data_IF_259357307263
#
_entry.id   IF_259357307263
#
_cell.length_a   1.000
_cell.length_b   1.000
_cell.length_c   1.000
_cell.angle_alpha   90.00
_cell.angle_beta   90.00
_cell.angle_gamma   90.00
#
_symmetry.space_group_name_H-M   'P 1'
#
loop_
_entity.id
_entity.type
_entity.pdbx_description
1 polymer ?
#
# COMPACT_ATOMS: atom_id res chain seq x y z
N UNK A 1 -16.19 8.37 11.41
CA UNK A 1 -15.21 8.10 9.99
C UNK A 1 -16.05 8.04 9.07
N UNK A 2 -16.06 9.04 7.87
CA UNK A 2 -16.30 8.12 6.86
C UNK A 2 -15.02 8.16 6.07
N UNK A 3 -14.72 6.61 5.20
CA UNK A 3 -13.97 6.65 4.02
C UNK A 3 -14.74 6.57 2.97
N UNK A 4 -14.22 6.61 2.17
CA UNK A 4 -14.59 6.83 0.83
C UNK A 4 -13.98 5.33 0.05
N UNK A 5 -14.99 4.78 -0.79
CA UNK A 5 -15.02 3.28 -1.48
C UNK A 5 -14.25 2.59 -1.35
N UNK A 6 -13.35 1.44 -1.27
CA UNK A 6 -12.89 0.64 -1.03
C UNK A 6 -12.10 0.10 -2.99
N UNK A 7 -11.17 -0.69 -2.70
CA UNK A 7 -10.30 -1.18 -3.88
C UNK A 7 -9.92 -2.43 -4.03
N UNK A 8 -9.90 -3.24 -4.42
CA UNK A 8 -9.12 -4.80 -4.83
C UNK A 8 -8.24 -5.32 -5.88
N UNK A 9 -7.33 -5.83 -5.61
CA UNK A 9 -6.00 -5.51 -6.71
C UNK A 9 -6.30 -7.26 -7.33
N UNK A 10 -5.53 -7.47 -8.39
CA UNK A 10 -4.95 -8.71 -8.66
C UNK A 10 -3.19 -9.17 -8.92
N UNK A 11 -2.97 -10.18 -8.92
CA UNK A 11 -1.93 -10.78 -8.46
C UNK A 11 -0.21 -10.32 -8.88
N UNK A 12 0.16 -9.95 -7.72
CA UNK A 12 1.78 -9.29 -8.57
C UNK A 12 2.66 -10.31 -6.90
N UNK A 13 4.24 -10.38 -7.65
CA UNK A 13 5.01 -10.85 -6.79
C UNK A 13 5.39 -10.10 -5.96
N UNK A 14 5.17 -9.00 -5.98
CA UNK A 14 5.62 -7.57 -5.25
C UNK A 14 4.30 -7.13 -3.86
N UNK A 15 2.84 -7.80 -4.76
CA UNK A 15 1.57 -6.92 -3.09
C UNK A 15 1.34 -8.83 -2.90
N UNK A 16 1.09 -8.70 -1.67
CA UNK A 16 0.50 -9.77 -1.32
C UNK A 16 -1.24 -10.18 -2.22
N UNK A 17 -1.20 -11.48 -2.10
CA UNK A 17 -2.26 -12.22 -3.26
C UNK A 17 -3.50 -11.42 -3.27
N UNK A 18 -4.21 -10.55 -2.41
CA UNK A 18 -5.31 -9.19 -2.66
C UNK A 18 -5.26 -8.38 -1.45
N UNK A 19 -4.44 -6.78 -2.05
CA UNK A 19 -4.78 -5.71 -1.31
C UNK A 19 -6.06 -5.11 -1.41
N UNK A 20 -6.45 -4.34 -0.03
CA UNK A 20 -7.77 -3.63 -0.32
C UNK A 20 -7.14 -1.95 0.07
N UNK A 21 -7.21 -1.17 -0.29
CA UNK A 21 -7.12 -0.01 -0.48
C UNK A 21 -7.85 1.33 0.19
N UNK A 22 -8.22 2.01 1.24
CA UNK A 22 -9.07 2.33 1.62
C UNK A 22 -8.54 3.68 1.35
N UNK A 23 -9.40 4.78 1.44
CA UNK A 23 -8.73 6.24 1.67
C UNK A 23 -9.71 7.21 3.08
N UNK A 24 -9.45 7.50 4.00
CA UNK A 24 -10.19 8.73 4.70
C UNK A 24 -10.15 10.12 4.38
N UNK A 25 -10.11 10.72 5.39
CA UNK A 25 -10.07 12.72 4.61
C UNK A 25 -8.95 12.84 5.29
N UNK A 26 -7.95 12.32 6.37
CA UNK A 26 -6.53 12.44 6.50
C UNK A 26 -5.62 11.42 6.09
N UNK A 27 -6.14 10.19 5.78
CA UNK A 27 -4.85 8.92 5.92
C UNK A 27 -5.97 7.97 5.29
N UNK A 28 -5.15 6.50 5.31
CA UNK A 28 -5.78 5.78 4.82
C UNK A 28 -5.14 4.38 5.47
N UNK A 29 -5.72 3.15 4.95
CA UNK A 29 -5.57 1.81 5.13
C UNK A 29 -4.86 1.11 3.94
N UNK A 30 -4.14 0.37 3.81
CA UNK A 30 -3.84 -0.98 3.38
C UNK A 30 -4.32 -2.36 4.06
N UNK A 31 -4.81 -3.37 3.06
CA UNK A 31 -4.95 -4.33 4.41
C UNK A 31 -3.39 -5.05 3.65
N UNK A 32 -3.24 -6.00 5.03
CA UNK A 32 -2.10 -7.01 5.07
C UNK A 32 -0.73 -6.25 5.10
N UNK A 33 -0.63 -4.85 5.69
CA UNK A 33 0.57 -4.45 6.39
C UNK A 33 0.55 -3.72 7.76
N UNK A 34 1.26 -3.26 8.40
CA UNK A 34 1.48 -2.84 9.89
C UNK A 34 1.68 -1.11 9.07
N UNK A 35 2.31 -0.95 7.93
CA UNK A 35 2.56 0.95 7.84
C UNK A 35 1.49 1.45 8.05
N UNK A 36 1.86 2.49 8.85
CA UNK A 36 1.28 3.67 9.01
C UNK A 36 1.22 4.76 7.79
N UNK A 37 -0.26 5.11 7.19
CA UNK A 37 -0.21 6.03 5.68
C UNK A 37 -0.81 6.71 6.36
N UNK A 38 -0.08 8.31 5.47
CA UNK A 38 -0.48 9.60 5.21
C UNK A 38 -1.16 9.59 3.90
N UNK A 39 -2.31 10.52 4.07
CA UNK A 39 -2.85 10.35 2.90
C UNK A 39 -2.29 11.99 2.17
N UNK A 40 -1.52 12.32 1.05
CA UNK A 40 -1.10 13.24 0.65
C UNK A 40 -2.55 14.03 -0.18
N UNK A 41 -2.80 13.47 -0.89
CA UNK A 41 -4.05 13.53 -1.91
C UNK A 41 -4.96 12.97 -2.01
N UNK A 42 -6.16 12.82 -2.42
CA UNK A 42 -7.44 11.99 -3.20
C UNK A 42 -7.19 10.53 -3.64
N UNK A 43 -5.75 10.47 -4.18
CA UNK A 43 -4.93 9.42 -4.93
C UNK A 43 -3.88 8.85 -4.43
N UNK A 44 -3.09 9.19 -3.66
CA UNK A 44 -1.73 9.16 -3.12
C UNK A 44 -1.81 8.65 -1.54
N UNK A 45 -1.17 7.97 -1.08
CA UNK A 45 -0.77 7.48 0.20
C UNK A 45 0.62 6.66 0.52
N UNK A 46 0.88 7.13 1.25
CA UNK A 46 2.19 6.91 1.66
C UNK A 46 2.63 6.40 3.14
N UNK A 47 2.58 5.17 3.08
CA UNK A 47 3.32 4.62 4.09
C UNK A 47 4.08 4.04 4.63
N UNK A 48 4.50 4.26 6.08
CA UNK A 48 5.67 4.11 6.88
C UNK A 48 5.27 3.02 7.68
N UNK A 49 6.33 2.31 7.85
CA UNK A 49 6.55 0.74 8.63
C UNK A 49 8.35 1.08 9.52
N UNK A 50 7.88 0.72 11.15
CA UNK A 50 9.40 0.88 11.68
C UNK A 50 9.01 0.04 12.46
N UNK A 51 10.55 -1.01 12.74
CA UNK A 51 10.64 -1.41 13.60
C UNK A 51 11.33 -1.48 15.00
N UNK A 52 11.15 0.05 14.87
CA UNK A 52 12.05 0.17 16.77
C UNK A 52 13.28 0.86 16.45
N UNK A 53 14.34 0.81 15.14
CA UNK A 53 15.41 1.22 15.17
C UNK A 53 15.91 1.95 13.86
N UNK A 54 14.38 2.58 13.20
CA UNK A 54 14.61 3.12 12.04
C UNK A 54 13.17 3.24 11.29
N UNK A 55 12.95 3.91 10.20
CA UNK A 55 12.16 3.09 9.43
C UNK A 55 12.62 1.88 8.34
N UNK A 56 12.02 0.63 8.34
CA UNK A 56 12.09 -0.36 7.96
C UNK A 56 11.36 -0.81 6.88
N UNK A 57 10.41 -0.04 6.56
CA UNK A 57 9.92 -0.05 4.90
C UNK A 57 8.73 1.02 4.85
N UNK A 58 9.11 1.29 3.45
CA UNK A 58 8.31 2.71 2.57
C UNK A 58 7.37 1.95 1.75
N UNK A 59 6.59 2.58 1.68
CA UNK A 59 5.46 2.14 0.66
C UNK A 59 4.45 3.61 0.07
N UNK A 60 4.38 3.18 -1.62
CA UNK A 60 3.54 4.68 -2.14
C UNK A 60 2.52 3.63 -2.96
N UNK A 61 1.41 3.83 -2.45
CA UNK A 61 0.42 3.33 -3.42
C UNK A 61 -0.61 4.88 -4.05
N UNK A 62 -0.23 4.92 -5.32
CA UNK A 62 -1.27 6.11 -6.06
C UNK A 62 -1.94 5.37 -6.86
N UNK A 63 -3.17 5.55 -6.71
CA UNK A 63 -4.31 4.93 -7.89
C UNK A 63 -5.00 6.31 -9.15
N UNK A 64 -5.31 5.59 -10.30
CA UNK A 64 -5.91 6.16 -10.95
C UNK A 64 -7.18 5.35 -11.50
N UNK A 65 -7.97 6.61 -10.76
CA UNK A 65 -9.50 6.13 -10.46
C UNK A 65 -10.13 5.67 -11.80
N UNK A 66 -9.74 6.72 -12.48
CA UNK A 66 -10.40 6.92 -14.26
C UNK A 66 -9.99 5.86 -15.19
N UNK A 67 -8.71 5.51 -14.50
CA UNK A 67 -8.37 4.23 -15.70
C UNK A 67 -8.16 3.05 -15.08
N UNK A 68 -8.75 2.80 -13.56
CA UNK A 68 -8.34 1.47 -13.04
C UNK A 68 -7.31 1.08 -12.57
N UNK A 69 -6.41 1.97 -12.42
CA UNK A 69 -4.75 1.18 -12.14
C UNK A 69 -4.56 1.54 -11.04
N UNK A 70 -3.93 1.19 -10.50
CA UNK A 70 -2.56 1.64 -9.27
C UNK A 70 -0.86 1.18 -9.47
N UNK A 71 -0.30 2.27 -9.05
CA UNK A 71 1.49 2.60 -8.90
C UNK A 71 1.60 1.74 -7.43
N UNK A 72 2.13 0.98 -7.47
CA UNK A 72 2.69 0.66 -5.97
C UNK A 72 4.45 1.02 -5.89
N UNK A 73 5.27 1.74 -5.29
CA UNK A 73 6.49 1.18 -5.07
C UNK A 73 6.68 1.24 -3.52
N UNK A 74 7.41 0.39 -4.09
CA UNK A 74 8.23 -0.48 -2.29
C UNK A 74 9.64 0.01 -2.00
N UNK A 75 9.85 0.06 -1.36
CA UNK A 75 11.14 0.20 -0.99
C UNK A 75 11.55 -0.11 0.88
N UNK A 76 12.46 -1.11 1.13
CA UNK A 76 12.88 -1.45 2.01
C UNK A 76 14.17 -1.27 2.70
N UNK A 77 14.78 -0.31 3.92
CA UNK A 77 16.24 -0.04 4.00
C UNK A 77 16.63 -0.80 5.32
N UNK A 78 17.29 -1.28 5.56
CA UNK A 78 17.77 -1.80 7.17
C UNK A 78 16.77 -3.45 7.50
N UNK A 79 17.85 -4.22 7.31
CA UNK A 79 17.07 -5.74 7.79
C UNK A 79 17.22 -5.95 9.61
N UNK A 80 15.82 -5.73 9.86
CA UNK A 80 15.64 -7.57 11.35
C UNK A 80 14.09 -7.46 10.91
N UNK A 81 14.00 -8.20 9.54
CA UNK A 81 12.20 -8.87 9.13
C UNK A 81 12.31 -10.02 10.15
N UNK A 82 11.22 -9.76 10.78
CA UNK A 82 10.37 -10.66 11.34
C UNK A 82 10.11 -11.76 11.03
N UNK A 83 10.33 -12.29 9.51
CA UNK A 83 9.90 -12.79 8.20
C UNK A 83 11.42 -13.27 7.64
N UNK A 84 12.78 -14.04 7.99
CA UNK A 84 13.77 -13.82 7.72
C UNK A 84 13.63 -14.19 5.93
N UNK A 85 13.29 -14.23 5.44
CA UNK A 85 13.19 -14.66 3.75
C UNK A 85 12.82 -13.63 3.01
N UNK A 86 12.33 -12.32 3.35
CA UNK A 86 12.73 -11.01 2.19
C UNK A 86 13.94 -10.44 2.26
N UNK A 87 14.64 -10.30 1.28
CA UNK A 87 15.59 -9.34 0.80
C UNK A 87 14.95 -7.62 1.08
N UNK A 88 16.47 -6.93 0.98
CA UNK A 88 16.28 -5.62 0.99
C UNK A 88 15.53 -5.31 -0.62
N UNK A 89 14.67 -4.95 -0.88
CA UNK A 89 14.29 -4.63 -1.85
C UNK A 89 13.39 -2.77 -2.09
N UNK A 90 14.30 -2.68 -3.52
CA UNK A 90 13.34 -1.31 -4.05
C UNK A 90 12.85 -1.84 -5.18
N UNK A 91 11.28 -1.55 -5.16
CA UNK A 91 10.67 -2.16 -6.59
C UNK A 91 8.64 -1.17 -6.77
N UNK A 92 8.35 -1.51 -8.25
CA UNK A 92 7.35 -1.11 -8.39
C UNK A 92 6.77 -1.90 -9.28
N UNK A 93 5.20 -1.72 -8.79
CA UNK A 93 4.21 -2.48 -9.51
C UNK A 93 3.01 -1.68 -10.07
N UNK A 94 2.48 -1.83 -11.82
CA UNK A 94 1.76 -0.92 -12.12
C UNK A 94 0.49 -2.19 -12.41
N UNK A 95 -0.82 -2.21 -11.86
CA UNK A 95 -1.64 -3.21 -12.26
C UNK A 95 -3.56 -2.49 -11.86
N UNK A 96 -4.28 -3.54 -12.48
CA UNK A 96 -5.45 -3.22 -12.17
C UNK A 96 -5.91 -3.34 -11.35
N UNK A 97 -6.76 -2.15 -11.04
CA UNK A 97 -7.51 -1.81 -9.60
C UNK A 97 -9.41 -2.16 -9.81
N UNK A 98 -9.77 -2.91 -8.72
CA UNK A 98 -11.15 -3.16 -8.92
C UNK A 98 -11.96 -2.15 -7.58
N UNK A 99 -13.06 -1.32 -7.97
CA UNK A 99 -13.80 -0.46 -6.64
C UNK A 99 -14.60 -1.93 -6.17
N UNK A 100 -14.57 -2.23 -4.85
CA UNK A 100 -14.76 -3.25 -3.76
C UNK A 100 -16.00 -1.89 -3.60
N UNK A 101 -17.76 -2.71 -4.13
CA UNK A 101 -18.43 -1.95 -3.32
C UNK A 101 -18.56 -2.81 -1.97
N UNK A 102 -19.19 -1.55 -0.78
CA UNK A 102 -19.85 -2.63 0.56
C UNK A 102 -21.30 -2.11 0.05
N UNK A 103 -21.84 -3.45 -0.08
CA UNK A 103 -23.09 -4.05 0.17
C UNK A 103 -23.51 -3.94 1.58
#
# INVERSE_FOLDING_TARGET
MHYSPDFKFEESKLAQKKLIISFSENSGMVSGTDSKFIKLDENTLIGLSTNGKGAALYEIYQINRKHKKMHLTITRVGSETILPNFPDKAGAYVGDAKLVSND
#
